data_IF_780152818439
#
_entry.id   IF_780152818439
#
_cell.length_a   1.000
_cell.length_b   1.000
_cell.length_c   1.000
_cell.angle_alpha   90.00
_cell.angle_beta   90.00
_cell.angle_gamma   90.00
#
_symmetry.space_group_name_H-M   'P 1'
#
loop_
_entity.id
_entity.type
_entity.pdbx_description
1 polymer ?
#
# COMPACT_ATOMS: atom_id res chain seq x y z
N UNK A 1 24.48 -1.90 -5.94
CA UNK A 1 22.47 -1.16 -6.19
C UNK A 1 22.45 -2.36 -7.85
N UNK A 2 21.94 -3.74 -7.75
CA UNK A 2 21.48 -4.33 -8.70
C UNK A 2 20.32 -3.54 -9.08
N UNK A 3 20.55 -2.69 -10.55
CA UNK A 3 19.50 -1.94 -11.28
C UNK A 3 19.38 -2.32 -12.48
N UNK A 4 18.11 -2.59 -13.08
CA UNK A 4 17.79 -2.98 -14.68
C UNK A 4 16.86 -2.49 -15.46
N UNK A 5 17.57 -2.05 -16.50
CA UNK A 5 16.39 -1.48 -17.40
C UNK A 5 15.09 -2.12 -17.30
N UNK A 6 14.70 -3.35 -17.39
CA UNK A 6 12.99 -3.57 -17.34
C UNK A 6 12.31 -3.08 -15.81
N UNK A 7 12.93 -2.34 -14.98
CA UNK A 7 12.30 -1.94 -13.76
C UNK A 7 11.96 -0.61 -13.88
N UNK A 8 12.04 0.22 -15.19
CA UNK A 8 12.17 1.86 -15.42
C UNK A 8 10.63 1.84 -15.59
N UNK A 9 9.56 1.22 -16.66
CA UNK A 9 8.13 1.27 -16.82
C UNK A 9 7.32 1.11 -15.70
N UNK A 10 8.00 0.05 -14.75
CA UNK A 10 7.43 0.16 -13.34
C UNK A 10 7.69 1.49 -12.52
N UNK A 11 9.10 1.74 -12.58
CA UNK A 11 9.08 2.83 -11.37
C UNK A 11 8.52 4.08 -12.60
N UNK A 12 8.70 4.00 -13.36
CA UNK A 12 8.13 5.60 -13.92
C UNK A 12 6.13 5.53 -13.66
N UNK A 13 5.50 4.21 -13.51
CA UNK A 13 4.07 4.74 -13.76
C UNK A 13 4.16 4.75 -11.93
N UNK A 14 4.82 3.69 -11.49
CA UNK A 14 4.67 4.15 -9.44
C UNK A 14 4.72 5.81 -9.05
N UNK A 15 5.94 6.35 -9.58
CA UNK A 15 6.28 7.88 -9.81
C UNK A 15 4.96 8.24 -9.90
N UNK A 16 4.57 8.31 -11.40
CA UNK A 16 2.99 8.97 -11.70
C UNK A 16 2.13 9.32 -10.88
N UNK A 17 1.70 7.59 -10.49
CA UNK A 17 0.57 7.68 -9.53
C UNK A 17 0.80 8.31 -8.35
N UNK A 18 1.83 8.11 -7.76
CA UNK A 18 2.04 8.79 -6.70
C UNK A 18 2.29 10.30 -6.31
N UNK A 19 2.78 10.84 -7.27
CA UNK A 19 3.00 12.22 -7.72
C UNK A 19 1.58 12.54 -8.17
N UNK A 20 0.92 11.94 -9.18
CA UNK A 20 -0.49 12.62 -9.57
C UNK A 20 -1.18 12.55 -7.87
N UNK A 21 -1.63 11.23 -7.11
CA UNK A 21 -2.27 11.24 -6.27
C UNK A 21 -1.94 12.37 -5.17
N UNK A 22 -0.24 12.69 -5.07
CA UNK A 22 -0.06 13.85 -4.05
C UNK A 22 -0.44 15.17 -4.25
N UNK A 23 -0.07 15.60 -5.67
CA UNK A 23 -1.03 16.62 -6.14
C UNK A 23 -2.24 16.89 -5.72
N UNK A 24 -3.10 16.04 -6.43
CA UNK A 24 -4.65 15.65 -6.17
C UNK A 24 -4.48 16.08 -4.54
N UNK A 25 -4.24 15.39 -3.90
CA UNK A 25 -4.21 15.76 -2.19
C UNK A 25 -4.02 16.99 -1.55
N UNK A 26 -2.88 17.35 -2.05
CA UNK A 26 -2.36 18.55 -1.83
C UNK A 26 -3.29 19.67 -2.25
N UNK A 27 -3.40 19.96 -3.15
CA UNK A 27 -4.56 20.80 -3.64
C UNK A 27 -5.59 21.21 -3.26
N UNK A 28 -6.07 19.82 -2.84
CA UNK A 28 -7.20 19.25 -1.70
C UNK A 28 -7.38 19.93 -0.52
N UNK A 29 -6.17 20.06 0.29
CA UNK A 29 -5.76 20.35 1.70
C UNK A 29 -5.53 21.67 1.25
N UNK A 30 -5.04 22.40 0.32
CA UNK A 30 -5.02 24.15 0.20
C UNK A 30 -6.05 24.26 -0.29
N UNK A 31 -6.63 23.61 -0.68
CA UNK A 31 -8.48 24.50 -0.81
C UNK A 31 -9.52 24.04 0.18
N UNK A 32 -8.71 23.82 1.63
CA UNK A 32 -9.80 24.21 3.16
C UNK A 32 -9.80 25.26 3.47
N UNK A 33 -10.35 25.64 4.13
CA UNK A 33 -10.51 26.89 4.82
C UNK A 33 -9.70 26.37 6.25
N UNK A 34 -9.44 28.20 7.16
CA UNK A 34 -8.34 28.19 7.90
C UNK A 34 -9.32 26.98 9.24
N UNK A 35 -10.63 27.10 9.48
CA UNK A 35 -11.30 26.74 10.39
C UNK A 35 -11.00 25.06 10.18
N UNK A 36 -11.08 24.75 8.74
CA UNK A 36 -11.08 23.25 8.39
C UNK A 36 -9.68 22.27 8.66
N UNK A 37 -8.55 23.63 8.54
CA UNK A 37 -7.43 23.14 8.75
C UNK A 37 -6.69 22.90 10.03
N UNK A 38 -7.42 23.68 11.01
CA UNK A 38 -7.48 23.47 12.57
C UNK A 38 -7.80 22.43 12.93
N UNK A 39 -9.18 21.99 12.11
CA UNK A 39 -9.59 20.37 13.06
C UNK A 39 -9.09 19.50 12.57
N UNK A 40 -8.58 19.47 11.25
CA UNK A 40 -7.94 18.19 10.40
C UNK A 40 -6.46 18.27 11.15
N UNK A 41 -5.81 19.23 11.78
CA UNK A 41 -4.69 18.67 12.51
C UNK A 41 -4.82 18.05 13.39
N UNK A 42 -5.97 18.78 14.43
CA UNK A 42 -6.47 18.11 15.66
C UNK A 42 -7.00 16.64 15.63
N UNK A 43 -7.55 16.47 14.71
CA UNK A 43 -7.96 15.03 14.65
C UNK A 43 -7.25 13.93 13.73
N UNK A 44 -6.00 14.33 13.16
CA UNK A 44 -4.66 14.19 13.03
C UNK A 44 -4.23 13.04 13.98
N UNK A 45 -3.53 14.38 15.29
CA UNK A 45 -3.03 13.89 16.28
C UNK A 45 -3.88 13.44 17.17
N UNK A 46 -4.94 12.92 17.21
CA UNK A 46 -6.41 12.52 18.27
C UNK A 46 -6.36 10.92 17.87
N UNK A 47 -6.72 10.38 18.84
CA UNK A 47 -7.22 8.55 18.80
C UNK A 47 -7.89 8.18 17.95
N UNK A 48 -8.43 9.51 17.57
CA UNK A 48 -9.50 9.45 16.38
C UNK A 48 -8.83 9.17 15.32
N UNK A 49 -7.78 9.28 14.58
CA UNK A 49 -7.03 8.97 13.59
C UNK A 49 -6.73 7.12 13.61
N UNK A 50 -6.57 6.37 14.94
CA UNK A 50 -6.58 5.35 14.72
C UNK A 50 -7.76 4.39 14.77
N UNK A 51 -9.27 4.71 15.25
CA UNK A 51 -10.30 4.42 15.14
C UNK A 51 -10.52 4.77 13.73
N UNK A 52 -10.14 5.72 13.03
CA UNK A 52 -10.30 6.18 11.40
C UNK A 52 -9.63 5.05 10.79
N UNK A 53 -8.52 4.87 10.66
CA UNK A 53 -7.73 3.96 9.83
C UNK A 53 -8.19 2.84 10.25
N UNK A 54 -8.72 2.04 11.60
CA UNK A 54 -9.44 0.75 11.72
C UNK A 54 -10.84 0.47 10.57
N UNK A 55 -11.26 1.52 10.84
CA UNK A 55 -12.82 1.58 9.76
C UNK A 55 -11.93 1.95 8.53
N UNK A 56 -11.08 2.34 8.14
CA UNK A 56 -10.30 2.40 6.79
C UNK A 56 -10.56 0.87 6.08
N UNK A 57 -9.82 0.71 6.90
CA UNK A 57 -9.03 -1.10 7.00
C UNK A 57 -10.49 -1.99 6.46
N UNK A 58 -10.89 -1.83 7.69
CA UNK A 58 -12.43 -2.48 7.91
C UNK A 58 -13.31 -2.56 6.51
N UNK A 59 -13.25 -1.34 5.87
CA UNK A 59 -14.18 -1.24 4.91
C UNK A 59 -13.08 -1.45 3.49
N UNK A 60 -12.16 -0.66 3.40
CA UNK A 60 -11.66 -1.03 2.33
C UNK A 60 -10.67 -2.41 1.73
N UNK A 61 -10.71 -3.29 2.91
CA UNK A 61 -10.02 -4.38 2.52
C UNK A 61 -10.98 -5.43 2.93
N UNK A 62 -11.39 -5.15 4.50
CA UNK A 62 -12.75 -6.28 4.62
C UNK A 62 -13.39 -6.36 3.95
N UNK A 63 -14.38 -5.03 3.42
CA UNK A 63 -15.13 -4.83 2.76
C UNK A 63 -16.59 -5.26 3.71
N UNK A 64 -16.35 -5.21 4.94
CA UNK A 64 -17.11 -5.22 6.39
C UNK A 64 -18.70 -4.83 5.83
N UNK A 65 -19.02 -3.88 5.42
CA UNK A 65 -20.37 -3.44 4.90
C UNK A 65 -20.95 -4.28 3.92
N UNK A 66 -20.26 -4.81 2.89
CA UNK A 66 -20.94 -5.42 1.67
C UNK A 66 -21.01 -7.12 2.13
N UNK A 67 -19.90 -7.18 2.93
CA UNK A 67 -20.11 -8.45 3.93
C UNK A 67 -21.32 -9.44 4.33
N UNK A 68 -22.16 -7.69 5.28
CA UNK A 68 -23.19 -7.45 5.62
C UNK A 68 -24.32 -7.98 4.78
N UNK A 69 -24.28 -7.16 3.42
CA UNK A 69 -25.09 -7.29 2.90
C UNK A 69 -25.46 -8.43 1.91
N UNK A 70 -24.51 -8.97 1.52
CA UNK A 70 -24.42 -10.08 0.65
C UNK A 70 -23.00 -10.61 1.06
N UNK A 71 -22.75 -12.16 1.27
CA UNK A 71 -21.61 -11.99 2.10
C UNK A 71 -20.57 -12.98 1.19
N UNK A 72 -21.38 -13.50 -0.43
CA UNK A 72 -21.05 -14.18 -1.24
C UNK A 72 -19.67 -12.78 -2.23
N UNK A 73 -20.64 -11.85 -2.36
CA UNK A 73 -20.09 -10.61 -3.02
C UNK A 73 -18.86 -10.39 -2.30
N UNK A 74 -18.96 -10.12 -0.91
CA UNK A 74 -17.94 -9.59 -0.03
C UNK A 74 -16.68 -10.29 -0.11
N UNK A 75 -16.81 -11.41 0.12
CA UNK A 75 -15.84 -12.36 0.11
C UNK A 75 -15.11 -12.48 -0.91
N UNK A 76 -15.76 -12.37 -2.12
CA UNK A 76 -14.84 -11.87 -3.50
C UNK A 76 -14.16 -10.52 -3.81
N UNK A 77 -14.74 -9.71 -3.56
CA UNK A 77 -14.10 -8.67 -3.19
C UNK A 77 -12.90 -8.16 -2.09
N UNK A 78 -13.42 -8.80 -1.22
CA UNK A 78 -12.36 -8.66 0.26
C UNK A 78 -11.29 -9.72 -0.11
N UNK A 79 -11.46 -11.07 -0.66
CA UNK A 79 -10.45 -11.80 -1.20
C UNK A 79 -9.64 -11.50 -2.19
N UNK A 80 -9.57 -10.29 -3.16
CA UNK A 80 -9.13 -9.47 -3.92
C UNK A 80 -7.94 -8.51 -3.68
N UNK A 81 -8.97 -7.33 -2.41
CA UNK A 81 -7.97 -6.51 -1.87
C UNK A 81 -7.22 -7.30 -0.86
N UNK A 82 -7.76 -7.92 -0.12
CA UNK A 82 -6.46 -8.88 0.50
C UNK A 82 -5.36 -9.37 -0.01
N UNK A 83 -5.73 -10.08 -0.96
CA UNK A 83 -4.93 -10.85 -1.58
C UNK A 83 -3.47 -9.86 -2.53
N UNK A 84 -4.06 -8.91 -2.75
CA UNK A 84 -2.89 -8.11 -3.39
C UNK A 84 -2.11 -7.34 -2.00
N UNK A 85 -3.05 -7.28 -0.76
CA UNK A 85 -2.25 -6.80 0.50
C UNK A 85 -1.32 -7.46 1.42
N UNK A 86 -1.75 -8.90 1.12
CA UNK A 86 -0.88 -10.01 1.08
C UNK A 86 0.54 -9.84 0.76
N UNK A 87 0.40 -9.86 -1.01
CA UNK A 87 1.82 -10.21 -1.16
C UNK A 87 2.34 -8.81 -1.32
N UNK A 88 2.05 -7.54 -1.16
CA UNK A 88 2.71 -6.44 -0.80
C UNK A 88 3.35 -6.84 0.67
N UNK A 89 2.47 -6.99 1.58
CA UNK A 89 3.34 -7.54 2.91
C UNK A 89 3.94 -8.44 2.67
N UNK A 90 3.75 -9.05 2.57
CA UNK A 90 4.76 -10.51 2.43
C UNK A 90 5.51 -10.27 1.40
N UNK A 91 5.58 -10.08 0.38
CA UNK A 91 6.69 -9.38 -0.04
C UNK A 91 8.04 -8.78 0.18
N UNK A 92 7.53 -7.34 1.13
CA UNK A 92 8.37 -6.76 1.92
C UNK A 92 8.87 -7.35 2.88
N UNK A 93 8.19 -8.41 3.51
CA UNK A 93 8.95 -9.08 4.44
C UNK A 93 9.93 -9.77 3.98
N UNK A 94 9.83 -10.77 3.16
CA UNK A 94 10.50 -11.37 2.01
C UNK A 94 11.72 -11.02 2.02
N UNK A 95 12.06 -9.65 1.20
CA UNK A 95 13.14 -8.87 1.02
C UNK A 95 14.07 -8.53 2.80
N UNK A 96 13.46 -8.22 3.40
CA UNK A 96 13.63 -7.97 4.61
C UNK A 96 14.61 -8.81 5.45
N UNK A 97 14.09 -10.55 5.10
CA UNK A 97 14.81 -11.36 5.50
C UNK A 97 16.20 -11.92 4.32
N UNK A 98 15.65 -11.75 3.30
CA UNK A 98 16.17 -11.95 2.05
C UNK A 98 17.59 -11.08 1.97
N UNK A 99 17.68 -9.92 2.31
CA UNK A 99 18.31 -9.07 1.22
C UNK A 99 18.89 -8.05 2.07
N UNK A 100 20.67 -7.77 2.04
CA UNK A 100 21.16 -7.65 2.76
C UNK A 100 20.83 -5.92 2.55
N UNK A 101 20.17 -5.22 1.76
CA UNK A 101 20.00 -4.19 2.00
C UNK A 101 19.12 -3.51 3.46
N UNK A 102 19.43 -2.34 3.65
CA UNK A 102 18.91 -1.49 4.80
C UNK A 102 17.86 -1.03 4.64
N UNK A 103 17.72 -0.06 3.22
CA UNK A 103 16.89 0.49 2.41
C UNK A 103 16.38 -0.08 1.06
N UNK A 104 15.38 -0.99 0.94
CA UNK A 104 15.16 -1.37 -0.37
C UNK A 104 14.37 -0.53 -1.51
N UNK A 105 14.76 -0.41 -2.39
CA UNK A 105 14.45 0.21 -3.57
C UNK A 105 12.83 -0.69 -3.41
N UNK A 106 11.60 0.29 -4.23
CA UNK A 106 10.17 0.02 -4.01
C UNK A 106 10.04 -1.36 -4.83
N UNK A 107 10.90 -1.39 -6.02
CA UNK A 107 11.00 -2.08 -7.04
C UNK A 107 11.85 -3.73 -6.73
N UNK A 108 12.33 -4.15 -5.55
CA UNK A 108 13.22 -5.42 -4.98
C UNK A 108 12.10 -5.84 -4.98
N UNK A 109 11.13 -5.77 -3.71
CA UNK A 109 10.13 -6.75 -3.31
C UNK A 109 9.23 -7.43 -4.48
N UNK A 110 9.03 -6.25 -5.36
CA UNK A 110 8.40 -7.23 -6.41
C UNK A 110 8.93 -8.10 -7.72
N UNK A 111 10.44 -7.37 -7.53
CA UNK A 111 11.26 -8.52 -8.55
C UNK A 111 12.29 -9.39 -7.99
N UNK A 112 11.78 -9.83 -6.37
CA UNK A 112 13.24 -10.06 -5.80
C UNK A 112 13.63 -11.31 -6.44
N UNK A 113 12.56 -12.56 -6.79
CA UNK A 113 13.24 -13.89 -7.66
C UNK A 113 13.54 -13.36 -8.86
N UNK A 114 13.85 -12.17 -9.43
CA UNK A 114 14.88 -11.68 -10.15
C UNK A 114 16.00 -11.30 -10.23
N UNK A 115 16.23 -10.51 -8.85
CA UNK A 115 17.70 -9.88 -8.52
C UNK A 115 18.68 -10.93 -7.56
N UNK A 116 17.41 -12.19 -6.78
CA UNK A 116 18.13 -13.08 -5.62
C UNK A 116 17.46 -14.89 -5.90
N UNK A 117 17.44 -15.18 -7.16
CA UNK A 117 16.87 -16.21 -7.56
C UNK A 117 17.41 -17.53 -6.83
N UNK A 118 18.46 -17.16 -6.10
CA UNK A 118 19.32 -18.58 -5.46
C UNK A 118 18.96 -18.40 -3.66
N UNK A 119 18.65 -17.61 -3.31
CA UNK A 119 18.75 -16.87 -1.78
C UNK A 119 16.84 -16.65 -1.32
N UNK A 120 16.40 -16.85 -1.98
CA UNK A 120 14.94 -16.12 -1.99
C UNK A 120 14.26 -17.51 -1.51
N UNK A 121 13.50 -18.32 -0.23
CA UNK A 121 12.54 -19.17 0.05
C UNK A 121 11.13 -18.41 -0.92
N UNK A 122 10.70 -18.99 -2.30
CA UNK A 122 9.58 -18.64 -2.82
C UNK A 122 8.36 -18.81 -1.63
N UNK A 123 7.93 -18.08 -1.02
CA UNK A 123 6.63 -18.09 0.19
C UNK A 123 5.55 -17.97 -1.34
N UNK A 124 5.75 -17.56 -2.28
CA UNK A 124 4.85 -18.03 -3.50
C UNK A 124 5.00 -19.12 -4.74
N UNK A 125 5.89 -19.92 -4.12
CA UNK A 125 6.47 -21.00 -4.96
C UNK A 125 6.10 -22.71 -4.23
#
# INVERSE_FOLDING_TARGET
MKFDWFVVPFLAGLTFVFGFCGIKFYRWIRQLSRGEKFMLKKHVFSRSLWLSVKEIFSESLLHRKIFRTHPLLGYMHASLAFGWFLLIVLGNVEVKFYSEYSVNPPYVPIFLNYFEPVTAPNFFG
#
